data_IF_336283532954
#
_entry.id   IF_336283532954
#
_cell.length_a   1.000
_cell.length_b   1.000
_cell.length_c   1.000
_cell.angle_alpha   90.00
_cell.angle_beta   90.00
_cell.angle_gamma   90.00
#
_symmetry.space_group_name_H-M   'P 1'
#
loop_
_entity.id
_entity.type
_entity.pdbx_description
1 polymer ?
#
# COMPACT_ATOMS: atom_id res chain seq x y z
N UNK A 1 9.04 -16.55 -46.08
CA UNK A 1 9.15 -16.21 -44.69
C UNK A 1 8.60 -15.00 -44.42
N UNK A 2 7.10 -14.89 -43.34
CA UNK A 2 6.55 -14.39 -43.40
C UNK A 2 6.73 -12.80 -42.47
N UNK A 3 6.28 -11.53 -43.30
CA UNK A 3 6.32 -10.50 -42.99
C UNK A 3 5.16 -10.51 -41.86
N UNK A 4 5.45 -10.01 -40.90
CA UNK A 4 4.58 -9.53 -39.71
C UNK A 4 4.15 -8.53 -39.95
N UNK A 5 2.63 -7.95 -39.60
CA UNK A 5 1.91 -7.08 -39.71
C UNK A 5 2.26 -5.85 -38.76
N UNK A 6 1.90 -4.56 -38.95
CA UNK A 6 2.21 -3.70 -38.51
C UNK A 6 1.21 -3.27 -37.38
N UNK A 7 0.16 -4.39 -37.07
CA UNK A 7 -0.72 -4.43 -35.78
C UNK A 7 -0.21 -5.53 -34.67
N UNK A 8 0.58 -6.19 -35.13
CA UNK A 8 1.35 -6.92 -34.44
C UNK A 8 2.28 -7.07 -33.47
N UNK A 9 2.95 -5.70 -34.18
CA UNK A 9 4.15 -4.71 -33.80
C UNK A 9 3.46 -4.23 -32.20
N UNK A 10 2.04 -3.43 -32.55
CA UNK A 10 1.54 -3.11 -31.48
C UNK A 10 1.03 -3.78 -30.30
N UNK A 11 0.71 -5.03 -30.45
CA UNK A 11 0.62 -5.95 -29.33
C UNK A 11 1.31 -6.03 -28.37
N UNK A 12 2.63 -6.37 -29.35
CA UNK A 12 3.98 -6.54 -28.24
C UNK A 12 4.56 -5.17 -27.79
N UNK A 13 4.38 -3.76 -28.16
CA UNK A 13 4.78 -3.25 -27.81
C UNK A 13 4.29 -2.65 -26.00
N UNK A 14 3.57 -2.91 -26.00
CA UNK A 14 2.10 -2.62 -24.95
C UNK A 14 2.36 -3.51 -23.29
N UNK A 15 3.34 -4.20 -23.52
CA UNK A 15 3.56 -5.82 -22.70
C UNK A 15 5.12 -5.01 -22.33
N UNK A 16 5.67 -4.17 -22.68
CA UNK A 16 7.17 -3.58 -22.35
C UNK A 16 6.83 -2.45 -21.71
N UNK A 17 6.20 -1.45 -20.87
CA UNK A 17 5.69 0.05 -20.84
C UNK A 17 5.30 -0.18 -19.60
N UNK A 18 5.24 -1.05 -18.16
CA UNK A 18 5.11 -0.74 -17.04
C UNK A 18 5.90 -1.17 -16.39
N UNK A 19 7.69 -1.15 -16.38
CA UNK A 19 8.71 -1.19 -15.89
C UNK A 19 9.42 -0.07 -16.00
N UNK A 20 8.37 1.28 -15.20
CA UNK A 20 9.56 2.45 -14.97
C UNK A 20 10.62 1.92 -14.03
N UNK A 21 11.91 2.28 -14.07
CA UNK A 21 12.92 2.29 -13.42
C UNK A 21 12.63 2.27 -12.11
N UNK A 22 12.36 1.65 -10.84
CA UNK A 22 11.70 1.75 -9.52
C UNK A 22 12.92 2.23 -9.36
N UNK A 23 12.92 3.60 -8.96
CA UNK A 23 14.72 4.42 -8.32
C UNK A 23 15.04 3.77 -7.39
N UNK A 24 16.09 3.42 -6.92
CA UNK A 24 17.02 3.16 -5.94
C UNK A 24 16.73 3.21 -4.38
N UNK A 25 15.90 4.39 -4.48
CA UNK A 25 14.74 4.88 -3.00
C UNK A 25 13.73 4.68 -3.36
N UNK A 26 12.90 3.86 -3.87
CA UNK A 26 11.29 3.49 -3.58
C UNK A 26 11.80 1.84 -3.25
N UNK A 27 12.93 1.38 -3.39
CA UNK A 27 13.44 -0.05 -2.91
C UNK A 27 13.24 -0.05 -1.21
N UNK A 28 13.84 1.13 -0.88
CA UNK A 28 14.55 0.65 0.86
C UNK A 28 13.68 0.79 1.37
N UNK A 29 13.21 -0.35 2.52
CA UNK A 29 12.04 -0.09 3.23
C UNK A 29 12.00 0.76 4.65
N UNK A 30 11.52 1.65 4.90
CA UNK A 30 11.50 2.49 5.85
C UNK A 30 10.55 1.94 7.36
N UNK A 31 11.48 2.38 8.30
CA UNK A 31 10.99 1.79 9.55
C UNK A 31 10.18 2.67 10.11
N UNK A 32 9.33 2.25 10.86
CA UNK A 32 8.42 2.98 11.92
C UNK A 32 9.16 4.20 12.21
N UNK A 33 10.10 3.90 13.19
CA UNK A 33 10.62 5.23 13.74
C UNK A 33 11.00 5.95 13.34
N UNK A 34 10.91 6.09 12.04
CA UNK A 34 11.81 6.71 10.80
C UNK A 34 10.67 7.59 10.24
N UNK A 35 9.10 7.05 9.99
CA UNK A 35 8.21 7.97 9.97
C UNK A 35 7.24 8.79 10.10
N UNK A 36 7.56 10.45 9.25
CA UNK A 36 7.13 11.56 9.39
C UNK A 36 5.91 11.77 9.14
N UNK A 37 5.40 12.94 10.09
CA UNK A 37 3.63 12.98 9.75
C UNK A 37 3.54 14.17 8.46
N UNK A 38 2.55 13.45 7.55
CA UNK A 38 2.02 14.41 6.30
C UNK A 38 3.70 13.89 5.19
N UNK A 39 3.77 13.13 5.48
CA UNK A 39 4.79 12.64 4.27
C UNK A 39 4.44 11.28 3.04
N UNK A 40 4.96 11.22 2.13
CA UNK A 40 4.78 10.10 1.18
C UNK A 40 5.74 8.57 2.31
N UNK A 41 5.50 7.61 2.29
CA UNK A 41 6.10 6.39 2.62
C UNK A 41 6.10 5.71 1.48
N UNK A 42 7.66 5.65 1.08
CA UNK A 42 7.91 4.76 -0.73
C UNK A 42 7.27 3.41 -0.23
N UNK A 43 7.85 2.46 0.70
CA UNK A 43 7.68 1.57 1.66
C UNK A 43 8.04 0.71 3.02
N UNK A 44 7.11 0.15 3.28
CA UNK A 44 7.00 0.14 4.62
C UNK A 44 6.55 -1.68 4.87
N UNK A 45 7.49 -2.42 5.93
CA UNK A 45 6.81 -3.61 5.91
C UNK A 45 6.58 -3.66 7.69
N UNK A 46 5.25 -4.01 7.52
CA UNK A 46 4.63 -4.28 8.87
C UNK A 46 3.86 -5.84 9.27
N UNK A 47 4.01 -6.24 10.90
CA UNK A 47 3.20 -7.13 11.23
C UNK A 47 1.91 -6.64 11.60
N UNK A 48 0.85 -7.33 11.32
CA UNK A 48 -0.58 -6.95 11.60
C UNK A 48 -1.09 -7.27 12.91
N UNK A 49 -0.84 -6.60 13.93
CA UNK A 49 -1.35 -6.99 15.49
C UNK A 49 -2.47 -7.11 15.86
N UNK A 50 -3.70 -6.08 14.78
CA UNK A 50 -4.98 -6.19 15.36
C UNK A 50 -5.90 -5.43 14.40
N UNK A 51 -6.69 -6.12 14.01
CA UNK A 51 -8.03 -5.40 12.79
C UNK A 51 -9.05 -5.09 13.62
N UNK A 52 -9.80 -4.04 13.65
CA UNK A 52 -11.15 -3.69 13.89
C UNK A 52 -11.85 -3.97 13.35
N UNK A 53 -13.26 -3.80 13.53
CA UNK A 53 -14.85 -3.99 12.77
C UNK A 53 -14.55 -3.21 11.17
N UNK A 54 -15.18 -3.07 9.93
CA UNK A 54 -15.11 -2.79 9.21
C UNK A 54 -15.64 -1.47 9.47
N UNK A 55 -16.18 -0.36 8.94
CA UNK A 55 -17.21 0.83 8.96
C UNK A 55 -17.37 1.70 7.21
N UNK A 56 -18.85 1.68 6.84
CA UNK A 56 -18.42 2.49 5.92
C UNK A 56 -18.64 3.83 6.07
N UNK A 57 -17.95 4.91 4.68
CA UNK A 57 -17.66 6.05 4.79
C UNK A 57 -17.86 6.45 3.93
N UNK A 58 -18.93 7.82 4.01
CA UNK A 58 -19.03 8.49 2.91
C UNK A 58 -19.19 9.29 2.58
N UNK A 59 -18.40 10.04 1.97
CA UNK A 59 -18.11 11.69 1.22
C UNK A 59 -18.23 12.22 -0.17
N UNK A 60 -18.22 13.20 -0.43
CA UNK A 60 -19.07 14.03 -1.45
C UNK A 60 -18.36 13.09 -3.12
N UNK A 61 -17.00 12.97 -2.49
CA UNK A 61 -16.14 12.39 -3.48
C UNK A 61 -15.88 10.66 -3.24
N UNK A 62 -16.09 10.19 -2.57
CA UNK A 62 -16.15 8.84 -2.52
C UNK A 62 -16.55 7.53 -1.16
N UNK A 63 -17.61 6.74 -1.53
CA UNK A 63 -18.15 5.70 -0.61
C UNK A 63 -17.07 4.29 -0.39
N UNK A 64 -17.32 3.61 0.30
CA UNK A 64 -16.73 2.64 0.64
C UNK A 64 -16.48 2.02 2.30
N UNK A 65 -15.77 0.76 2.16
CA UNK A 65 -15.44 0.13 3.65
C UNK A 65 -14.22 0.62 3.92
N UNK A 66 -13.54 1.10 5.25
CA UNK A 66 -12.57 1.16 6.01
C UNK A 66 -12.76 0.61 6.98
N UNK A 67 -11.75 -0.19 7.29
CA UNK A 67 -10.97 -0.75 8.82
C UNK A 67 -9.96 0.03 9.04
N UNK A 68 -9.99 0.03 10.72
CA UNK A 68 -8.62 0.37 11.49
C UNK A 68 -7.94 -0.50 11.81
N UNK A 69 -6.36 -0.29 11.78
CA UNK A 69 -5.89 -2.07 12.19
C UNK A 69 -4.71 -1.42 12.97
N UNK A 70 -3.64 -1.83 13.60
CA UNK A 70 -2.49 -1.52 13.98
C UNK A 70 -1.46 -2.35 13.46
N UNK A 71 -0.33 -2.22 13.03
CA UNK A 71 0.76 -2.64 12.97
C UNK A 71 2.29 -2.86 13.57
N UNK A 72 2.86 -3.54 13.56
CA UNK A 72 4.43 -3.27 13.87
C UNK A 72 5.66 -3.54 13.40
N UNK A 73 6.96 -3.28 13.71
CA UNK A 73 7.58 -3.84 13.03
C UNK A 73 9.14 -3.62 14.27
N UNK A 74 10.28 -4.13 13.91
CA UNK A 74 11.03 -3.70 15.18
C UNK A 74 11.53 -2.55 15.46
N UNK A 75 11.10 -1.30 14.89
CA UNK A 75 10.85 -0.20 15.71
C UNK A 75 10.25 0.73 16.52
N UNK A 76 8.80 0.28 15.59
CA UNK A 76 7.60 0.70 16.85
C UNK A 76 6.39 0.19 16.19
N UNK A 77 5.01 0.86 16.88
CA UNK A 77 4.12 0.53 16.87
C UNK A 77 3.56 1.57 15.83
N UNK A 78 2.59 1.47 14.95
CA UNK A 78 2.18 2.67 14.11
C UNK A 78 0.33 1.78 13.81
N UNK A 79 -0.53 2.89 13.43
CA UNK A 79 -1.84 2.81 13.05
C UNK A 79 -2.13 2.83 11.48
N UNK A 80 -3.06 1.75 10.98
CA UNK A 80 -3.24 1.55 10.15
C UNK A 80 -4.84 1.68 9.38
N UNK A 81 -4.95 2.22 8.05
CA UNK A 81 -6.10 2.45 7.86
C UNK A 81 -6.20 1.42 6.04
N UNK A 82 -7.12 0.15 5.90
CA UNK A 82 -7.35 -0.73 5.22
C UNK A 82 -8.79 -0.16 4.50
N UNK A 83 -8.74 -0.13 2.81
CA UNK A 83 -9.64 0.46 2.15
C UNK A 83 -10.06 -0.76 1.57
N UNK A 84 -11.16 -0.73 1.46
CA UNK A 84 -12.47 -2.05 0.66
C UNK A 84 -11.75 -3.34 0.60
N UNK A 85 -11.30 -3.75 -0.19
CA UNK A 85 -10.78 -4.69 -0.63
C UNK A 85 -9.65 -5.74 0.15
N UNK A 86 -8.76 -4.51 0.64
CA UNK A 86 -7.36 -4.57 1.85
C UNK A 86 -8.12 -5.36 2.93
N UNK A 87 -9.60 -4.80 3.25
CA UNK A 87 -9.94 -5.52 4.65
C UNK A 87 -9.95 -6.33 5.15
N UNK A 88 -10.41 -7.75 3.62
CA UNK A 88 -10.55 -8.56 3.51
C UNK A 88 -9.45 -9.60 3.19
N UNK A 89 -8.39 -8.57 2.35
CA UNK A 89 -7.07 -9.22 2.35
C UNK A 89 -6.22 -9.48 3.33
N UNK A 90 -6.49 -8.57 4.52
CA UNK A 90 -5.40 -8.77 5.55
C UNK A 90 -6.14 -9.24 6.94
N UNK A 91 -5.30 -10.26 7.31
CA UNK A 91 -5.84 -10.96 8.72
C UNK A 91 -4.68 -10.45 9.50
N UNK A 92 -5.04 -10.63 10.99
CA UNK A 92 -4.18 -10.55 12.42
C UNK A 92 -2.91 -11.84 12.22
N UNK A 93 -1.58 -11.18 12.25
CA UNK A 93 -0.51 -12.06 12.43
C UNK A 93 0.26 -11.75 10.99
N UNK A 94 -0.62 -11.49 9.97
CA UNK A 94 0.09 -11.21 8.28
C UNK A 94 1.19 -10.21 8.54
N UNK A 95 2.05 -10.40 7.74
CA UNK A 95 2.84 -9.61 7.13
C UNK A 95 2.68 -8.46 6.09
N UNK A 96 2.15 -7.57 5.93
CA UNK A 96 2.19 -6.90 4.92
C UNK A 96 2.92 -5.38 4.63
N UNK A 97 3.09 -5.66 3.18
CA UNK A 97 4.26 -4.65 2.46
C UNK A 97 3.03 -2.87 2.21
N UNK A 98 3.57 -2.24 2.64
CA UNK A 98 2.94 -0.84 1.68
C UNK A 98 3.67 -0.67 1.15
N UNK A 99 3.09 0.29 -0.22
CA UNK A 99 4.61 0.92 -1.14
C UNK A 99 3.62 2.24 -1.55
N UNK A 100 4.01 3.03 -1.92
CA UNK A 100 3.51 4.50 -2.20
C UNK A 100 2.19 4.73 -1.22
N UNK A 101 2.74 4.54 0.49
CA UNK A 101 1.77 4.78 1.19
C UNK A 101 1.91 6.33 1.84
N UNK A 102 0.75 6.57 2.29
CA UNK A 102 0.79 8.20 3.07
C UNK A 102 0.84 7.63 4.67
N UNK A 103 1.51 8.78 5.20
CA UNK A 103 1.25 8.73 6.68
C UNK A 103 0.98 10.17 7.14
N UNK A 104 -0.58 9.67 7.89
CA UNK A 104 -1.14 11.13 8.74
C UNK A 104 -0.84 11.07 10.31
N UNK A 105 -0.95 12.01 10.67
CA UNK A 105 -0.91 12.11 12.52
C UNK A 105 -2.42 12.12 12.39
N UNK A 106 -2.80 11.63 13.54
CA UNK A 106 -4.58 11.37 13.78
C UNK A 106 -3.98 11.34 15.43
N UNK A 107 -4.51 12.20 16.11
CA UNK A 107 -4.56 12.25 17.73
C UNK A 107 -3.66 12.26 18.52
N UNK A 108 -2.46 12.61 17.67
CA UNK A 108 -0.85 12.17 18.01
C UNK A 108 -0.22 10.95 17.80
N UNK A 109 -0.98 10.10 17.09
CA UNK A 109 -0.60 8.64 16.43
C UNK A 109 -0.08 8.73 14.85
N UNK A 110 0.57 8.19 14.68
CA UNK A 110 0.93 7.95 13.39
C UNK A 110 -0.32 7.15 12.53
N UNK A 111 -0.43 7.28 11.59
CA UNK A 111 -1.18 6.30 10.83
C UNK A 111 -1.07 6.29 9.47
N UNK A 112 -0.37 4.63 9.10
CA UNK A 112 -0.49 5.23 7.43
C UNK A 112 -1.53 4.04 6.77
N UNK A 113 -1.85 4.72 5.52
CA UNK A 113 -2.84 4.40 4.35
C UNK A 113 -2.32 4.02 3.02
N UNK A 114 -2.23 3.42 2.17
CA UNK A 114 -2.21 3.66 0.69
C UNK A 114 -2.47 4.49 -0.34
N UNK A 115 -3.14 5.24 0.77
CA UNK A 115 -3.61 6.52 -0.43
C UNK A 115 -4.35 6.18 -0.96
N UNK A 116 -4.35 6.95 -2.53
CA UNK A 116 -5.11 6.85 -3.80
C UNK A 116 -4.27 6.06 -4.70
N UNK A 117 -2.49 5.64 -4.54
CA UNK A 117 -1.97 5.58 -5.62
C UNK A 117 -1.12 4.35 -4.77
N UNK A 118 -0.87 4.34 -3.62
CA UNK A 118 -0.50 3.13 -3.00
C UNK A 118 -1.12 1.83 -3.04
N UNK A 119 -0.61 0.73 -2.69
CA UNK A 119 -0.39 -0.70 -2.82
C UNK A 119 -0.22 -1.35 -1.46
N UNK A 120 -1.07 -2.13 -1.11
CA UNK A 120 -0.91 -3.05 0.12
C UNK A 120 -1.08 -4.61 -0.75
N UNK A 121 0.32 -5.19 -0.06
CA UNK A 121 0.74 -6.47 0.06
C UNK A 121 0.65 -7.72 1.07
N UNK A 122 -0.05 -8.67 0.95
CA UNK A 122 0.17 -9.73 1.50
C UNK A 122 1.80 -10.45 1.80
N UNK A 123 2.98 -10.11 2.55
CA UNK A 123 3.61 -11.08 2.11
C UNK A 123 3.26 -12.62 2.99
N UNK A 124 2.54 -13.74 1.79
CA UNK A 124 2.58 -15.07 2.64
C UNK A 124 4.26 -15.42 3.17
N UNK A 125 3.82 -16.40 3.88
CA UNK A 125 5.07 -17.46 4.16
C UNK A 125 5.40 -17.96 2.77
#
# INVERSE_FOLDING_TARGET
>A
MTKRTRLELGILNDAKNDEKPISRWTKRRIKVDSLKEDRPVSRIEIIVLRRHPPRMVSNRKWTGRVAAACGRDESGVVGLVLWDDQIDCVATGDRVRIENGWCKCRMGERVISTGRSGRLTVLGE
#
